data_IF_966884704965
#
_entry.id   IF_966884704965
#
_cell.length_a   1.000
_cell.length_b   1.000
_cell.length_c   1.000
_cell.angle_alpha   90.00
_cell.angle_beta   90.00
_cell.angle_gamma   90.00
#
_symmetry.space_group_name_H-M   'P 1'
#
loop_
_entity.id
_entity.type
_entity.pdbx_description
1 polymer ?
#
# COMPACT_ATOMS: atom_id res chain seq x y z
N UNK A 1 10.04 7.47 -13.22
CA UNK A 1 8.99 8.38 -12.98
C UNK A 1 7.74 7.07 -12.32
N UNK A 2 6.98 7.88 -11.02
CA UNK A 2 5.90 6.34 -10.19
C UNK A 2 5.11 7.65 -10.12
N UNK A 3 3.83 6.47 -9.84
CA UNK A 3 2.78 6.81 -9.80
C UNK A 3 1.96 6.14 -8.66
N UNK A 4 1.53 6.50 -7.55
CA UNK A 4 0.66 6.19 -6.36
C UNK A 4 -0.94 5.94 -6.48
N UNK A 5 -1.47 4.85 -6.51
CA UNK A 5 -3.13 4.97 -6.54
C UNK A 5 -3.21 4.11 -4.96
N UNK A 6 -4.08 5.33 -4.34
CA UNK A 6 -4.93 5.36 -3.08
C UNK A 6 -6.33 5.09 -3.23
N UNK A 7 -6.97 4.13 -3.55
CA UNK A 7 -8.70 3.76 -3.43
C UNK A 7 -8.79 3.89 -4.82
N UNK A 8 -9.68 5.27 -4.90
CA UNK A 8 -9.80 5.80 -6.48
C UNK A 8 -8.65 6.74 -6.53
N UNK A 9 -7.92 7.59 -5.98
CA UNK A 9 -7.12 8.79 -6.25
C UNK A 9 -6.43 8.16 -7.01
N UNK A 10 -5.66 8.93 -7.91
CA UNK A 10 -4.24 8.70 -8.26
C UNK A 10 -3.10 9.91 -8.34
N UNK A 11 -1.64 9.81 -7.54
CA UNK A 11 -0.78 10.80 -8.33
C UNK A 11 0.52 10.52 -8.68
N UNK A 12 1.26 11.58 -9.26
CA UNK A 12 1.96 11.15 -9.81
C UNK A 12 3.32 11.74 -8.79
N UNK A 13 4.07 10.27 -8.68
CA UNK A 13 5.39 10.97 -7.39
C UNK A 13 6.78 11.30 -8.20
N UNK A 14 7.41 12.09 -7.81
CA UNK A 14 8.91 12.96 -8.38
C UNK A 14 9.50 12.40 -7.37
N UNK A 15 11.08 12.10 -7.23
CA UNK A 15 12.12 12.16 -6.32
C UNK A 15 12.10 12.55 -4.68
N UNK A 16 12.50 12.20 -3.98
CA UNK A 16 11.62 12.19 -2.84
C UNK A 16 10.67 13.11 -2.33
N UNK A 17 9.50 12.47 -3.03
CA UNK A 17 7.78 12.96 -2.66
C UNK A 17 7.81 11.72 -1.23
N UNK A 18 6.85 12.05 -0.33
CA UNK A 18 6.74 11.74 0.84
C UNK A 18 4.59 11.29 1.12
N UNK A 19 4.73 10.11 0.47
CA UNK A 19 2.93 10.25 0.50
C UNK A 19 2.55 8.98 2.16
N UNK A 20 2.08 9.82 2.84
CA UNK A 20 1.41 8.95 3.99
C UNK A 20 0.00 8.16 3.57
N UNK A 21 -0.15 7.01 3.27
CA UNK A 21 -1.09 6.00 3.28
C UNK A 21 -1.73 6.00 4.52
N UNK A 22 -2.73 5.80 4.76
CA UNK A 22 -4.01 5.26 6.26
C UNK A 22 -3.54 3.52 5.81
N UNK A 23 -3.77 3.14 6.85
CA UNK A 23 -3.66 1.68 6.96
C UNK A 23 -5.12 1.00 6.29
N UNK A 24 -6.16 1.87 6.70
CA UNK A 24 -7.42 1.32 6.51
C UNK A 24 -7.64 1.28 4.58
N UNK A 25 -6.32 2.33 4.13
CA UNK A 25 -6.54 2.48 2.49
C UNK A 25 -5.62 1.24 1.93
N UNK A 26 -6.24 0.61 0.35
CA UNK A 26 -5.59 0.18 -0.24
C UNK A 26 -4.63 1.14 -1.23
N UNK A 27 -3.47 0.66 -1.59
CA UNK A 27 -2.87 1.43 -2.16
C UNK A 27 -2.16 0.10 -3.15
N UNK A 28 -1.34 1.05 -4.31
CA UNK A 28 -0.44 0.68 -5.41
C UNK A 28 0.57 1.56 -6.10
N UNK A 29 1.52 1.62 -6.11
CA UNK A 29 2.83 2.13 -6.36
C UNK A 29 2.88 1.30 -7.59
N UNK A 30 2.90 2.09 -8.96
CA UNK A 30 3.24 1.72 -10.14
C UNK A 30 4.46 2.42 -10.60
N UNK A 31 5.74 1.77 -11.14
CA UNK A 31 6.94 1.99 -11.58
C UNK A 31 6.06 2.26 -13.33
N UNK A 32 6.08 3.81 -13.71
CA UNK A 32 5.49 4.32 -15.42
C UNK A 32 7.12 4.85 -16.22
N UNK A 33 8.16 4.43 -15.36
CA UNK A 33 9.85 4.65 -16.21
C UNK A 33 9.87 3.40 -16.88
N UNK A 34 11.10 3.72 -17.64
CA UNK A 34 12.00 2.72 -18.36
C UNK A 34 12.80 2.01 -17.42
N UNK A 35 13.26 2.47 -16.43
CA UNK A 35 14.32 2.14 -15.36
C UNK A 35 13.64 1.53 -13.74
N UNK A 36 14.18 0.47 -13.36
CA UNK A 36 13.88 -0.26 -12.27
C UNK A 36 13.36 1.27 -11.17
N UNK A 37 12.56 1.04 -10.32
CA UNK A 37 12.12 2.12 -9.26
C UNK A 37 12.64 1.53 -8.01
N UNK A 38 13.36 2.22 -7.29
CA UNK A 38 13.63 2.18 -5.88
C UNK A 38 13.09 3.09 -4.59
N UNK A 39 12.62 2.42 -3.91
CA UNK A 39 11.60 3.31 -2.67
C UNK A 39 11.58 2.81 -1.38
N UNK A 40 11.60 3.59 -0.53
CA UNK A 40 11.27 3.31 1.09
C UNK A 40 10.29 3.28 1.21
N UNK A 41 9.68 2.28 1.96
CA UNK A 41 8.44 2.21 2.76
C UNK A 41 8.56 1.80 4.07
N UNK A 42 8.25 2.77 4.80
CA UNK A 42 8.06 2.76 6.23
C UNK A 42 6.36 2.15 6.68
N UNK A 43 6.60 0.60 6.90
CA UNK A 43 5.29 -0.16 7.41
C UNK A 43 5.29 0.67 9.04
N UNK A 44 4.61 0.69 10.01
CA UNK A 44 3.84 0.85 11.25
C UNK A 44 3.09 -0.52 11.25
N UNK A 45 3.41 -1.70 11.72
CA UNK A 45 2.98 -3.14 12.05
C UNK A 45 2.73 -3.15 13.57
N UNK A 46 1.24 -3.12 14.16
CA UNK A 46 1.45 -3.98 15.10
C UNK A 46 0.79 -5.71 15.44
N UNK A 47 1.97 -6.28 15.69
CA UNK A 47 1.72 -7.72 15.81
C UNK A 47 0.62 -8.53 16.81
N UNK A 48 0.04 -7.67 17.29
CA UNK A 48 -0.90 -7.63 18.75
C UNK A 48 -2.44 -7.09 17.87
N UNK A 49 -2.17 -6.74 17.46
CA UNK A 49 -3.89 -6.23 16.46
C UNK A 49 -4.74 -7.20 15.76
N UNK A 50 -5.25 -7.11 16.22
CA UNK A 50 -6.42 -8.03 15.42
C UNK A 50 -6.17 -8.32 14.10
N UNK A 51 -6.55 -9.66 13.34
CA UNK A 51 -5.98 -9.47 11.95
C UNK A 51 -7.17 -9.17 11.11
N UNK A 52 -7.00 -7.93 10.28
CA UNK A 52 -7.59 -7.69 9.34
C UNK A 52 -8.16 -9.08 8.55
N UNK A 53 -9.51 -9.66 8.62
CA UNK A 53 -9.59 -11.12 7.89
C UNK A 53 -10.54 -10.19 7.42
N UNK A 54 -10.26 -10.54 5.32
CA UNK A 54 -11.51 -9.78 4.60
C UNK A 54 -12.37 -10.96 4.58
N UNK A 55 -13.88 -10.52 3.99
CA UNK A 55 -14.78 -11.37 4.25
C UNK A 55 -14.80 -12.74 3.07
N UNK A 56 -13.88 -12.51 2.02
CA UNK A 56 -13.97 -13.78 1.69
C UNK A 56 -12.74 -14.64 1.82
N UNK A 57 -12.27 -13.92 2.58
CA UNK A 57 -10.78 -15.14 3.75
C UNK A 57 -11.43 -15.57 5.17
N UNK A 58 -12.66 -15.09 5.52
CA UNK A 58 -13.56 -15.43 6.62
C UNK A 58 -13.75 -17.20 6.73
N UNK A 59 -13.46 -17.78 5.81
CA UNK A 59 -13.24 -18.97 5.74
C UNK A 59 -12.09 -19.66 6.10
N UNK A 60 -11.12 -19.00 6.22
CA UNK A 60 -9.75 -19.53 6.29
C UNK A 60 -9.11 -19.67 8.03
N UNK A 61 -9.87 -18.83 8.65
CA UNK A 61 -10.29 -18.74 10.14
C UNK A 61 -10.74 -19.37 11.12
N UNK A 62 -11.50 -20.12 10.89
CA UNK A 62 -12.58 -21.20 11.25
C UNK A 62 -11.51 -22.45 11.83
N UNK A 63 -10.72 -22.51 12.53
CA UNK A 63 -10.75 -24.07 13.05
C UNK A 63 -11.91 -24.04 14.46
#
# INVERSE_FOLDING_TARGET
EARIEIERLSGAMRPNDYQHVPATHHHRIINTGATPLRYFEFVCFDPTAPAIVRPEDAHLVKE
#
